data_IF_107828490550
#
_entry.id   IF_107828490550
#
_cell.length_a   1.000
_cell.length_b   1.000
_cell.length_c   1.000
_cell.angle_alpha   90.00
_cell.angle_beta   90.00
_cell.angle_gamma   90.00
#
_symmetry.space_group_name_H-M   'P 1'
#
loop_
_entity.id
_entity.type
_entity.pdbx_description
1 polymer ?
#
# COMPACT_ATOMS: atom_id res chain seq x y z
N UNK A 1 -5.06 31.92 -23.26
CA UNK A 1 -5.73 31.47 -22.38
C UNK A 1 -5.79 29.67 -22.14
N UNK A 2 -5.20 29.34 -22.09
CA UNK A 2 -5.69 28.11 -21.90
C UNK A 2 -5.71 27.68 -20.08
N UNK A 3 -6.69 27.94 -20.07
CA UNK A 3 -7.25 27.15 -18.46
C UNK A 3 -7.54 25.34 -18.74
N UNK A 4 -6.29 24.47 -18.15
CA UNK A 4 -5.76 23.53 -18.03
C UNK A 4 -6.56 23.20 -16.82
N UNK A 5 -7.83 22.55 -17.18
CA UNK A 5 -8.91 22.15 -15.64
C UNK A 5 -7.92 20.91 -15.81
N UNK A 6 -8.13 20.38 -14.21
CA UNK A 6 -7.69 19.01 -13.49
C UNK A 6 -8.78 18.40 -13.16
N UNK A 7 -9.34 17.50 -13.01
CA UNK A 7 -10.47 16.92 -12.32
C UNK A 7 -9.61 15.44 -11.02
N UNK A 8 -9.73 16.24 -9.81
CA UNK A 8 -9.12 15.52 -8.65
C UNK A 8 -9.83 14.72 -8.57
N UNK A 9 -10.06 13.73 -8.52
CA UNK A 9 -11.01 12.20 -7.46
C UNK A 9 -10.35 12.28 -6.50
N UNK A 10 -11.29 12.39 -5.08
CA UNK A 10 -11.05 11.72 -3.85
C UNK A 10 -11.62 10.28 -4.16
N UNK A 11 -10.87 9.39 -3.40
CA UNK A 11 -11.67 8.22 -3.44
C UNK A 11 -11.84 8.18 -1.70
N UNK A 12 -13.16 8.16 -1.54
CA UNK A 12 -13.53 6.98 0.30
C UNK A 12 -13.24 5.81 0.06
N UNK A 13 -12.32 5.20 0.61
CA UNK A 13 -11.66 4.01 0.74
C UNK A 13 -12.92 2.78 1.67
N UNK A 14 -13.52 3.43 2.44
CA UNK A 14 -14.56 3.36 2.59
C UNK A 14 -16.00 2.59 2.61
N UNK A 15 -16.16 3.54 1.57
CA UNK A 15 -17.63 3.97 1.07
C UNK A 15 -17.22 3.52 -0.87
N UNK A 16 -16.59 3.79 -1.14
CA UNK A 16 -16.47 3.50 -2.30
C UNK A 16 -16.84 4.74 -3.11
N UNK A 17 -17.29 6.03 -2.51
CA UNK A 17 -17.87 6.76 -3.21
C UNK A 17 -16.93 8.29 -3.83
N UNK A 18 -17.53 8.29 -4.72
CA UNK A 18 -15.93 9.40 -5.43
C UNK A 18 -16.64 10.77 -5.61
N UNK A 19 -16.14 11.56 -4.58
CA UNK A 19 -16.43 12.71 -4.19
C UNK A 19 -15.77 13.34 -5.35
N UNK A 20 -16.55 14.54 -5.86
CA UNK A 20 -15.93 15.60 -7.35
C UNK A 20 -15.89 17.04 -6.87
N UNK A 21 -14.70 17.44 -6.23
CA UNK A 21 -14.31 18.49 -6.35
C UNK A 21 -14.74 19.18 -7.38
N UNK A 22 -15.75 20.48 -7.39
CA UNK A 22 -15.89 21.16 -8.79
C UNK A 22 -15.42 22.46 -8.68
N UNK A 23 -14.31 22.89 -7.79
CA UNK A 23 -14.04 24.48 -7.98
C UNK A 23 -12.20 24.33 -7.29
N UNK A 24 -11.17 24.30 -8.18
CA UNK A 24 -9.64 24.32 -7.55
C UNK A 24 -10.00 25.93 -8.24
N UNK A 25 -9.67 27.03 -7.35
CA UNK A 25 -8.64 28.23 -7.43
C UNK A 25 -7.29 28.01 -7.84
N UNK A 26 -6.41 28.65 -8.42
CA UNK A 26 -5.20 28.81 -8.93
C UNK A 26 -4.04 28.68 -7.93
N UNK A 27 -4.57 28.62 -6.44
CA UNK A 27 -3.99 28.24 -5.15
C UNK A 27 -4.08 26.80 -4.45
N UNK A 28 -4.55 25.99 -5.04
CA UNK A 28 -5.16 24.96 -4.63
C UNK A 28 -5.94 24.38 -3.29
N UNK A 29 -6.30 25.71 -3.42
CA UNK A 29 -6.66 25.49 -1.71
C UNK A 29 -7.78 24.94 -1.16
N UNK A 30 -8.32 23.74 -0.75
CA UNK A 30 -9.54 23.12 -0.20
C UNK A 30 -9.79 23.26 0.55
N UNK A 31 -11.11 24.72 0.44
CA UNK A 31 -11.85 25.25 2.03
C UNK A 31 -13.02 23.94 2.14
N UNK A 32 -12.62 23.07 3.44
CA UNK A 32 -13.73 22.83 3.98
C UNK A 32 -14.36 22.00 3.91
N UNK A 33 -14.06 20.57 3.76
CA UNK A 33 -14.72 19.45 4.06
C UNK A 33 -15.16 18.98 5.62
N UNK A 34 -16.58 19.24 5.52
CA UNK A 34 -17.03 18.43 6.48
C UNK A 34 -17.41 16.98 6.58
N UNK A 35 -16.64 16.26 7.50
CA UNK A 35 -17.35 15.05 7.54
C UNK A 35 -17.78 14.90 8.95
N UNK A 36 -19.14 14.63 8.76
CA UNK A 36 -20.52 13.83 9.64
C UNK A 36 -20.21 12.30 9.93
N UNK A 37 -19.64 12.12 11.54
CA UNK A 37 -19.70 10.52 11.86
C UNK A 37 -20.66 10.87 12.98
N UNK A 38 -21.89 9.51 12.65
CA UNK A 38 -22.30 8.97 13.73
C UNK A 38 -21.48 7.82 14.08
N UNK A 39 -21.72 7.98 15.61
CA UNK A 39 -20.95 6.83 16.48
C UNK A 39 -22.33 6.25 16.46
N UNK A 40 -22.65 5.18 15.85
CA UNK A 40 -23.38 3.78 16.32
C UNK A 40 -22.83 2.77 17.50
N UNK A 41 -21.93 3.05 17.98
CA UNK A 41 -21.22 2.53 18.97
C UNK A 41 -21.72 2.93 20.04
N UNK A 42 -22.11 3.95 20.16
CA UNK A 42 -22.66 4.76 22.04
C UNK A 42 -24.24 4.38 21.90
N UNK A 43 -25.12 4.27 20.22
CA UNK A 43 -26.27 3.88 20.39
C UNK A 43 -26.28 2.34 21.11
N UNK A 44 -25.55 1.58 20.95
CA UNK A 44 -25.63 0.11 21.82
C UNK A 44 -25.32 0.65 23.34
N UNK A 45 -24.45 1.15 23.47
CA UNK A 45 -24.26 1.50 25.23
C UNK A 45 -25.54 2.36 25.80
N UNK A 46 -25.67 3.28 25.13
CA UNK A 46 -26.87 4.43 25.65
C UNK A 46 -28.12 3.44 26.29
N UNK A 47 -28.39 2.06 25.18
CA UNK A 47 -29.81 1.60 25.97
C UNK A 47 -29.40 1.09 27.41
N UNK A 48 -27.48 1.03 28.14
CA UNK A 48 -27.84 0.41 29.27
C UNK A 48 -27.05 1.57 30.47
N UNK A 49 -27.11 2.83 30.18
CA UNK A 49 -26.59 3.83 31.10
C UNK A 49 -26.86 5.67 30.91
N UNK A 50 -28.27 5.62 29.83
CA UNK A 50 -28.59 6.46 29.64
C UNK A 50 -27.79 7.94 29.09
N UNK A 51 -26.80 7.43 28.03
CA UNK A 51 -25.93 8.04 26.92
C UNK A 51 -26.87 9.11 26.49
N UNK A 52 -26.52 10.28 25.92
CA UNK A 52 -26.82 10.88 24.50
C UNK A 52 -26.08 10.42 23.36
N UNK A 53 -27.01 10.74 22.22
CA UNK A 53 -27.04 10.24 20.88
C UNK A 53 -26.46 11.94 20.69
N UNK A 54 -24.92 11.55 20.25
CA UNK A 54 -24.53 12.79 19.94
C UNK A 54 -24.19 12.86 18.35
N UNK A 55 -24.09 13.92 17.48
CA UNK A 55 -23.26 14.44 16.25
C UNK A 55 -21.83 14.56 16.57
N UNK A 56 -20.71 13.96 15.95
CA UNK A 56 -19.72 14.36 16.11
C UNK A 56 -19.17 15.02 14.37
N UNK A 57 -18.53 16.19 15.00
CA UNK A 57 -18.33 16.96 13.13
C UNK A 57 -17.11 17.51 13.72
N UNK A 58 -15.57 17.42 12.26
CA UNK A 58 -14.59 17.64 12.55
C UNK A 58 -14.74 18.43 10.88
N UNK A 59 -13.91 19.52 11.12
CA UNK A 59 -13.99 20.84 9.78
C UNK A 59 -12.34 20.46 9.56
N UNK A 60 -11.65 20.27 8.48
CA UNK A 60 -10.60 20.05 7.87
C UNK A 60 -10.35 20.69 7.00
N UNK A 61 -9.21 21.40 7.15
CA UNK A 61 -8.92 22.74 5.74
C UNK A 61 -7.67 22.51 5.59
N UNK A 62 -7.13 22.35 4.66
CA UNK A 62 -5.35 21.83 4.37
C UNK A 62 -5.56 22.33 2.56
N UNK A 63 -3.84 23.04 2.48
CA UNK A 63 -3.44 23.24 0.74
C UNK A 63 -2.54 22.06 0.50
N UNK A 64 -2.64 21.62 0.01
CA UNK A 64 -1.53 20.97 -0.74
C UNK A 64 -0.91 21.31 -2.02
N UNK A 65 0.51 21.23 -2.43
CA UNK A 65 0.85 21.31 -3.75
C UNK A 65 1.62 20.45 -4.90
N UNK A 66 2.20 20.51 -5.77
CA UNK A 66 3.60 19.59 -6.32
C UNK A 66 4.44 20.95 -7.06
N UNK A 67 5.38 20.40 -6.93
CA UNK A 67 6.53 20.83 -7.91
C UNK A 67 7.40 20.05 -8.16
N UNK A 68 7.46 20.18 -10.03
CA UNK A 68 8.41 18.82 -10.40
C UNK A 68 9.09 19.74 -11.24
N UNK A 69 10.53 19.42 -11.37
CA UNK A 69 11.61 20.13 -12.29
C UNK A 69 12.43 18.87 -13.30
N UNK A 70 12.05 18.79 -14.61
CA UNK A 70 13.03 17.76 -14.62
C UNK A 70 13.89 18.42 -16.11
N UNK A 71 14.57 17.68 -16.51
CA UNK A 71 15.67 17.63 -17.34
C UNK A 71 16.11 16.71 -18.31
N UNK A 72 16.42 16.63 -19.42
CA UNK A 72 16.96 16.08 -20.32
C UNK A 72 18.18 15.93 -20.51
N UNK A 73 18.95 14.91 -19.67
CA UNK A 73 20.32 14.50 -20.24
C UNK A 73 20.89 14.68 -21.41
N UNK A 74 20.16 13.55 -22.35
CA UNK A 74 20.01 13.52 -23.58
C UNK A 74 18.72 13.02 -24.53
N UNK A 75 18.60 12.79 -25.41
CA UNK A 75 17.73 12.09 -26.01
C UNK A 75 16.75 10.85 -25.44
N UNK A 76 17.55 10.26 -24.42
CA UNK A 76 17.50 8.89 -24.06
C UNK A 76 17.32 9.03 -22.80
N UNK A 77 17.63 9.48 -22.02
CA UNK A 77 17.94 9.86 -20.92
C UNK A 77 17.29 11.37 -19.86
N UNK A 78 16.65 10.81 -18.94
CA UNK A 78 16.36 12.13 -18.56
C UNK A 78 16.23 11.76 -16.58
N UNK A 79 16.64 12.63 -16.16
CA UNK A 79 16.28 13.15 -14.41
C UNK A 79 15.42 13.63 -13.91
N UNK A 80 15.13 13.97 -13.09
CA UNK A 80 13.65 15.05 -12.15
C UNK A 80 13.81 15.18 -10.47
N UNK A 81 13.25 16.00 -10.34
CA UNK A 81 13.28 16.28 -8.55
C UNK A 81 11.64 16.73 -8.53
N UNK A 82 11.45 16.49 -7.48
CA UNK A 82 9.82 16.09 -7.34
C UNK A 82 9.69 16.64 -5.52
N UNK A 83 8.77 17.35 -5.32
CA UNK A 83 8.24 17.82 -3.79
C UNK A 83 6.72 17.76 -4.04
N UNK A 84 6.37 17.15 -3.69
CA UNK A 84 4.62 16.89 -3.35
C UNK A 84 4.25 17.24 -1.73
N UNK A 85 3.29 18.04 -1.46
CA UNK A 85 2.13 18.01 -0.17
C UNK A 85 0.99 16.96 -0.25
N UNK A 86 0.74 16.48 0.94
CA UNK A 86 -0.17 15.44 0.84
C UNK A 86 -1.05 15.54 1.87
N UNK A 87 -2.36 15.09 1.84
CA UNK A 87 -3.49 14.84 3.13
C UNK A 87 -4.21 13.82 3.57
N UNK A 88 -4.87 13.35 4.68
CA UNK A 88 -5.48 12.46 4.97
C UNK A 88 -6.58 12.92 5.81
N UNK A 89 -8.08 13.69 5.53
CA UNK A 89 -8.62 13.77 6.17
C UNK A 89 -8.91 12.98 8.03
N UNK A 90 -8.76 13.91 8.84
CA UNK A 90 -9.52 12.88 10.35
C UNK A 90 -10.68 12.32 10.29
N UNK A 91 -10.93 11.96 11.65
CA UNK A 91 -12.53 11.24 11.48
C UNK A 91 -12.90 10.31 13.22
N UNK A 92 -13.16 9.86 13.29
CA UNK A 92 -13.81 9.04 14.39
C UNK A 92 -13.88 7.38 14.23
N UNK A 93 -13.42 7.05 15.47
CA UNK A 93 -13.09 5.89 15.23
C UNK A 93 -14.18 4.71 15.73
N UNK A 94 -15.26 4.68 14.65
CA UNK A 94 -16.90 3.87 14.31
C UNK A 94 -17.12 2.82 14.89
N UNK A 95 -15.68 1.51 14.49
CA UNK A 95 -15.47 0.31 14.97
C UNK A 95 -14.84 0.07 16.08
N UNK A 96 -15.05 0.96 17.27
CA UNK A 96 -14.37 1.04 18.43
C UNK A 96 -15.90 0.70 19.54
N UNK A 97 -15.37 -0.47 19.98
CA UNK A 97 -16.30 -0.72 21.32
C UNK A 97 -16.42 0.28 22.76
N UNK A 98 -15.41 1.06 22.41
CA UNK A 98 -15.09 1.95 23.36
C UNK A 98 -15.97 3.31 23.29
N UNK A 99 -17.16 3.70 24.04
CA UNK A 99 -17.36 5.21 23.84
C UNK A 99 -16.86 6.35 23.68
N UNK A 100 -15.67 6.10 24.74
CA UNK A 100 -15.17 7.59 24.54
C UNK A 100 -13.65 7.49 23.16
N UNK A 101 -13.02 6.12 22.86
CA UNK A 101 -12.97 6.29 21.73
C UNK A 101 -13.31 6.22 20.45
N UNK A 102 -14.52 5.62 20.47
CA UNK A 102 -15.58 6.11 19.50
C UNK A 102 -16.11 8.10 19.19
N UNK A 103 -15.69 8.50 20.59
CA UNK A 103 -16.44 9.99 20.43
C UNK A 103 -15.34 11.04 20.48
N UNK A 104 -14.10 10.22 20.36
CA UNK A 104 -12.50 11.30 20.03
C UNK A 104 -12.02 11.44 19.16
N UNK A 105 -12.16 12.06 17.98
CA UNK A 105 -11.37 12.75 16.57
C UNK A 105 -9.98 11.65 16.73
N UNK A 106 -9.83 11.01 16.24
CA UNK A 106 -8.33 11.47 15.43
C UNK A 106 -7.71 12.33 13.96
N UNK A 107 -6.49 12.96 14.54
CA UNK A 107 -6.28 13.63 13.42
C UNK A 107 -6.61 13.91 12.02
N UNK A 108 -6.02 15.36 11.20
CA UNK A 108 -5.69 14.73 9.57
C UNK A 108 -4.41 14.43 9.64
N UNK A 109 -3.95 13.25 8.88
CA UNK A 109 -2.66 12.91 8.56
C UNK A 109 -2.24 14.25 7.21
N UNK A 110 -1.00 14.15 7.57
CA UNK A 110 -0.42 15.25 6.22
C UNK A 110 0.97 14.30 6.10
N UNK A 111 1.64 14.60 4.32
CA UNK A 111 2.70 14.18 4.22
C UNK A 111 3.40 15.06 2.98
N UNK A 112 4.56 15.52 3.48
CA UNK A 112 5.42 15.79 2.75
C UNK A 112 6.75 14.66 1.68
N UNK A 113 6.46 14.57 0.91
CA UNK A 113 7.13 13.53 -0.45
C UNK A 113 8.27 14.55 -1.16
N UNK A 114 9.25 13.75 -1.21
CA UNK A 114 10.67 14.12 -2.04
C UNK A 114 10.95 13.26 -2.75
N UNK A 115 11.46 13.45 -3.60
CA UNK A 115 12.10 12.26 -4.98
C UNK A 115 12.30 12.36 -6.01
N UNK A 116 13.67 11.92 -5.94
CA UNK A 116 14.89 12.18 -7.22
C UNK A 116 14.80 11.08 -8.18
N UNK A 117 14.19 11.30 -9.16
CA UNK A 117 14.24 9.90 -10.23
C UNK A 117 15.12 10.07 -11.30
N UNK A 118 15.06 8.79 -12.04
CA UNK A 118 16.05 9.06 -13.44
C UNK A 118 15.56 7.82 -14.15
N UNK A 119 15.61 8.44 -15.55
CA UNK A 119 14.74 7.32 -16.58
C UNK A 119 16.08 7.31 -17.48
N UNK A 120 16.19 6.42 -18.07
CA UNK A 120 17.33 5.71 -19.47
C UNK A 120 16.86 4.96 -20.45
N UNK A 121 17.42 4.75 -21.24
CA UNK A 121 17.04 3.92 -22.42
C UNK A 121 18.62 3.56 -23.40
N UNK A 122 18.96 2.73 -23.70
CA UNK A 122 20.40 2.57 -23.61
C UNK A 122 20.42 1.06 -24.79
N UNK A 123 21.51 0.81 -25.40
CA UNK A 123 21.68 0.10 -26.43
C UNK A 123 20.37 0.19 -27.46
N UNK A 124 19.94 1.04 -28.24
CA UNK A 124 19.06 1.05 -29.39
C UNK A 124 17.26 0.82 -28.52
N UNK A 125 17.36 1.48 -27.06
CA UNK A 125 16.12 1.49 -26.59
C UNK A 125 16.39 -0.71 -26.19
N UNK A 126 17.54 -1.09 -26.31
CA UNK A 126 17.49 -2.49 -25.72
C UNK A 126 17.29 -2.50 -24.36
N UNK A 127 17.91 -1.93 -23.81
CA UNK A 127 17.76 -1.51 -21.63
C UNK A 127 17.09 -0.51 -21.26
N UNK A 128 16.04 -0.70 -20.54
CA UNK A 128 15.37 0.29 -20.02
C UNK A 128 15.26 0.48 -18.67
N UNK A 129 16.07 1.21 -18.10
CA UNK A 129 16.36 1.63 -16.69
C UNK A 129 15.19 2.96 -16.15
N UNK A 130 14.60 2.94 -14.98
CA UNK A 130 14.42 3.75 -13.96
C UNK A 130 14.57 3.15 -12.79
N UNK A 131 14.87 4.63 -12.05
CA UNK A 131 15.69 4.62 -10.81
C UNK A 131 15.39 5.86 -9.75
N UNK A 132 14.03 5.76 -8.60
CA UNK A 132 14.12 6.73 -7.92
C UNK A 132 14.62 6.48 -6.12
N UNK A 133 14.58 7.91 -6.15
CA UNK A 133 14.82 7.74 -4.74
C UNK A 133 14.22 8.41 -4.16
N UNK A 134 13.06 8.28 -2.92
CA UNK A 134 12.07 9.19 -2.38
C UNK A 134 12.17 8.96 -0.98
N UNK A 135 11.85 10.30 -0.05
CA UNK A 135 12.06 10.49 1.35
C UNK A 135 10.15 11.19 1.66
N UNK A 136 9.44 10.48 2.22
CA UNK A 136 8.11 11.01 2.90
C UNK A 136 8.37 10.82 4.42
N UNK A 137 8.14 12.27 4.46
CA UNK A 137 7.78 12.87 6.41
C UNK A 137 6.32 12.92 6.54
N UNK A 138 5.70 11.93 7.48
CA UNK A 138 4.48 11.81 7.59
C UNK A 138 4.06 12.40 8.91
N UNK A 139 3.34 13.68 9.23
CA UNK A 139 2.91 13.93 10.42
C UNK A 139 0.92 13.29 10.66
N UNK A 140 1.22 13.03 12.31
CA UNK A 140 -0.43 12.49 12.53
C UNK A 140 -0.35 11.23 11.60
N UNK A 141 -0.04 10.54 11.07
CA UNK A 141 -0.11 9.48 10.44
C UNK A 141 -0.83 8.57 10.79
N UNK A 142 -2.50 8.08 10.28
CA UNK A 142 -3.18 7.72 11.06
C UNK A 142 -3.22 6.02 10.88
N UNK A 143 -2.67 4.87 12.22
CA UNK A 143 -2.40 3.92 12.43
C UNK A 143 -3.86 3.11 12.40
N UNK A 144 -4.25 1.80 12.21
CA UNK A 144 -5.07 1.18 12.84
C UNK A 144 -4.58 -0.07 13.49
N UNK A 145 -5.18 -0.07 14.48
CA UNK A 145 -4.77 -1.29 15.27
C UNK A 145 -5.67 -2.13 16.22
N UNK A 146 -5.45 -3.47 16.23
CA UNK A 146 -6.45 -3.66 17.31
C UNK A 146 -6.17 -3.78 19.00
N UNK A 147 -7.16 -3.55 20.11
CA UNK A 147 -7.00 -3.78 21.34
C UNK A 147 -6.67 -4.85 21.83
N UNK A 148 -6.11 -4.89 22.90
CA UNK A 148 -5.64 -6.27 23.75
C UNK A 148 -7.08 -6.71 24.18
N UNK A 149 -7.97 -5.64 24.40
CA UNK A 149 -8.96 -5.94 25.16
C UNK A 149 -9.85 -6.91 24.91
N UNK A 150 -10.94 -7.44 25.42
CA UNK A 150 -11.87 -8.60 24.97
C UNK A 150 -12.79 -8.56 23.91
N UNK A 151 -12.72 -7.22 23.63
CA UNK A 151 -13.93 -6.69 22.30
C UNK A 151 -12.99 -6.77 21.15
N UNK A 152 -11.91 -6.88 20.94
CA UNK A 152 -10.87 -7.15 19.53
C UNK A 152 -11.12 -5.71 18.76
N UNK A 153 -11.50 -4.61 19.29
CA UNK A 153 -12.23 -3.27 18.68
C UNK A 153 -10.97 -2.89 17.65
N UNK A 154 -10.88 -2.30 17.09
CA UNK A 154 -10.11 -1.99 15.75
C UNK A 154 -10.11 -0.27 16.13
N UNK A 155 -9.01 0.29 16.61
CA UNK A 155 -9.19 1.65 16.65
C UNK A 155 -7.65 2.53 15.93
N UNK A 156 -8.36 3.62 15.61
CA UNK A 156 -7.21 4.21 14.68
C UNK A 156 -6.28 5.61 15.58
N UNK A 157 -5.47 5.26 15.77
CA UNK A 157 -3.98 6.42 16.01
C UNK A 157 -3.23 7.31 15.57
N UNK A 158 -2.96 8.63 15.65
CA UNK A 158 -2.03 9.12 15.06
C UNK A 158 -1.04 8.98 15.97
N UNK A 159 0.28 8.87 14.61
CA UNK A 159 1.67 8.92 14.98
C UNK A 159 1.88 9.68 13.80
N UNK A 160 3.62 10.50 13.69
CA UNK A 160 4.93 10.64 13.13
C UNK A 160 5.42 9.50 12.71
N UNK A 161 5.50 9.79 11.17
CA UNK A 161 6.62 8.45 10.30
C UNK A 161 7.53 9.08 9.57
N UNK A 162 8.89 8.32 9.62
CA UNK A 162 9.42 8.37 8.05
C UNK A 162 9.51 7.64 7.43
N UNK A 163 9.34 8.04 5.86
CA UNK A 163 9.58 7.13 4.78
C UNK A 163 10.65 6.92 3.65
N UNK A 164 11.51 6.34 4.00
CA UNK A 164 12.54 6.17 2.74
C UNK A 164 12.58 5.25 1.74
N UNK A 165 13.18 5.24 0.50
CA UNK A 165 13.38 3.97 -0.34
C UNK A 165 14.23 4.67 -1.46
N UNK A 166 14.64 3.03 -2.14
CA UNK A 166 14.99 3.18 -3.80
C UNK A 166 14.47 2.19 -4.22
N UNK A 167 13.63 2.93 -5.41
CA UNK A 167 12.97 1.93 -6.19
C UNK A 167 13.76 1.69 -7.76
N UNK A 168 14.19 0.03 -8.50
CA UNK A 168 14.97 0.13 -9.46
C UNK A 168 13.86 -0.90 -10.13
N UNK A 169 13.72 -0.35 -11.36
CA UNK A 169 12.93 -0.84 -12.52
C UNK A 169 13.69 -1.00 -13.68
N UNK A 170 14.30 -2.30 -14.51
CA UNK A 170 14.99 -2.34 -15.39
C UNK A 170 14.00 -3.66 -16.50
N UNK A 171 14.41 -3.25 -17.70
CA UNK A 171 13.85 -3.94 -18.89
C UNK A 171 14.96 -4.09 -19.34
N UNK A 172 15.68 -5.35 -19.89
CA UNK A 172 16.95 -5.73 -21.07
C UNK A 172 16.26 -6.59 -21.82
N UNK A 173 16.59 -6.41 -23.44
CA UNK A 173 16.23 -7.32 -24.39
C UNK A 173 17.45 -7.73 -24.58
N UNK A 174 18.19 -9.16 -23.81
CA UNK A 174 19.39 -9.84 -24.07
C UNK A 174 19.74 -9.81 -25.20
N UNK A 175 18.41 -9.95 -26.21
CA UNK A 175 18.59 -10.45 -27.97
C UNK A 175 16.98 -10.61 -28.35
N UNK A 176 17.02 -10.44 -29.73
CA UNK A 176 15.63 -10.44 -30.24
C UNK A 176 14.75 -11.73 -29.46
N UNK A 177 15.10 -12.41 -29.30
CA UNK A 177 14.39 -13.79 -28.27
C UNK A 177 14.33 -13.99 -26.76
N UNK A 178 14.89 -12.84 -26.23
CA UNK A 178 14.79 -12.75 -24.91
C UNK A 178 15.12 -11.79 -23.80
N UNK A 179 14.13 -11.60 -23.37
CA UNK A 179 13.80 -10.23 -22.30
C UNK A 179 13.78 -10.70 -20.69
N UNK A 180 14.67 -9.42 -20.42
CA UNK A 180 14.79 -9.95 -18.72
C UNK A 180 14.06 -8.62 -18.07
N UNK A 181 13.06 -8.54 -16.92
CA UNK A 181 13.02 -7.56 -16.37
C UNK A 181 13.27 -7.78 -14.81
N UNK A 182 13.82 -7.32 -14.11
CA UNK A 182 14.44 -6.82 -12.75
C UNK A 182 13.41 -5.52 -12.57
N UNK A 183 12.95 -5.85 -10.95
CA UNK A 183 12.52 -4.80 -10.39
C UNK A 183 13.04 -4.93 -8.52
N UNK A 184 13.38 -3.78 -8.20
CA UNK A 184 13.82 -4.17 -6.81
C UNK A 184 13.44 -2.79 -6.10
N UNK A 185 13.09 -2.97 -4.78
CA UNK A 185 12.83 -1.81 -4.19
C UNK A 185 13.31 -2.02 -2.54
N UNK A 186 14.09 -1.19 -2.13
CA UNK A 186 14.39 -1.15 -0.49
C UNK A 186 13.75 0.36 0.01
N UNK A 187 13.32 -0.42 1.07
CA UNK A 187 12.47 0.46 2.39
C UNK A 187 12.55 0.78 3.26
N UNK A 188 12.77 2.01 4.09
CA UNK A 188 12.92 1.92 5.46
C UNK A 188 11.95 2.28 5.64
N UNK A 189 11.17 2.48 7.06
CA UNK A 189 10.29 3.33 7.34
C UNK A 189 10.23 2.68 8.89
N UNK A 190 9.86 3.97 9.34
CA UNK A 190 10.14 3.90 11.18
C UNK A 190 9.26 4.87 11.56
N UNK A 191 8.34 4.85 12.94
CA UNK A 191 7.61 5.66 14.01
C UNK A 191 8.53 6.66 14.39
N UNK A 192 8.48 8.27 13.89
CA UNK A 192 8.80 8.94 14.64
C UNK A 192 8.29 9.37 15.91
N UNK A 193 7.17 9.55 15.91
CA UNK A 193 6.36 9.76 17.00
C UNK A 193 6.27 8.69 18.11
N UNK A 194 5.58 9.20 19.51
CA UNK A 194 5.66 8.41 20.57
C UNK A 194 4.37 7.93 20.69
N UNK A 195 3.19 7.86 19.84
CA UNK A 195 2.25 7.62 20.14
C UNK A 195 1.83 6.48 20.94
N UNK A 196 1.02 6.25 22.22
CA UNK A 196 0.54 5.46 23.08
C UNK A 196 -0.56 4.66 22.10
N UNK A 197 -1.05 3.75 22.33
CA UNK A 197 -2.41 2.86 21.97
C UNK A 197 -3.30 2.66 23.41
N UNK A 198 -4.69 2.86 23.30
CA UNK A 198 -5.53 3.05 24.64
C UNK A 198 -5.18 1.81 25.14
N UNK A 199 -4.90 0.55 24.95
CA UNK A 199 -4.28 -0.35 25.97
C UNK A 199 -2.58 -0.11 26.75
N UNK A 200 -1.79 1.00 26.13
CA UNK A 200 -0.55 1.71 26.87
C UNK A 200 0.20 1.06 26.13
N UNK A 201 0.22 0.18 25.22
CA UNK A 201 1.37 -0.24 24.36
C UNK A 201 1.86 1.12 23.48
N UNK A 202 3.20 1.01 22.95
CA UNK A 202 3.48 1.92 22.09
C UNK A 202 4.00 1.47 20.31
N UNK A 203 3.78 2.20 19.73
CA UNK A 203 3.83 1.14 18.29
C UNK A 203 4.87 1.94 17.65
N UNK A 204 5.57 0.52 17.32
CA UNK A 204 7.07 1.12 16.39
C UNK A 204 6.93 0.01 15.68
N UNK A 205 6.58 -1.40 15.45
CA UNK A 205 6.82 -2.01 14.22
C UNK A 205 5.48 -1.37 12.77
N UNK A 206 6.51 -0.88 11.64
CA UNK A 206 5.64 -0.21 11.10
C UNK A 206 5.27 -1.32 10.29
N UNK A 207 4.00 -1.23 10.05
CA UNK A 207 2.87 -2.37 9.64
C UNK A 207 3.19 -2.23 7.94
N UNK A 208 3.08 -3.66 7.04
CA UNK A 208 3.33 -3.74 5.58
C UNK A 208 4.11 -3.31 5.04
N UNK A 209 5.58 -2.83 5.48
CA UNK A 209 6.55 -2.54 4.88
C UNK A 209 7.68 -3.48 5.07
N UNK A 210 8.04 -4.26 4.48
CA UNK A 210 8.79 -5.28 3.89
C UNK A 210 10.56 -4.18 3.51
N UNK A 211 11.84 -4.66 4.57
CA UNK A 211 13.03 -3.81 4.07
C UNK A 211 13.28 -3.84 2.38
N UNK A 212 12.40 -5.21 1.41
CA UNK A 212 13.12 -5.47 0.39
C UNK A 212 12.11 -6.32 -0.51
N UNK A 213 11.95 -5.52 -1.52
CA UNK A 213 11.31 -6.38 -2.40
C UNK A 213 12.01 -6.96 -3.88
N UNK A 214 11.70 -7.59 -4.30
CA UNK A 214 12.06 -8.12 -5.72
C UNK A 214 11.39 -8.72 -6.47
N UNK A 215 11.44 -8.68 -8.22
CA UNK A 215 10.87 -8.93 -8.71
C UNK A 215 11.41 -9.67 -10.51
N UNK A 216 11.81 -10.62 -10.37
CA UNK A 216 12.64 -11.07 -11.80
C UNK A 216 11.67 -12.12 -12.78
N UNK A 217 11.70 -11.37 -14.04
CA UNK A 217 10.99 -12.05 -14.83
C UNK A 217 11.90 -12.20 -16.23
N UNK A 218 11.93 -13.19 -16.42
CA UNK A 218 12.32 -13.87 -17.83
C UNK A 218 11.64 -14.80 -18.88
N UNK A 219 11.60 -14.01 -20.06
CA UNK A 219 10.47 -14.40 -21.11
C UNK A 219 11.93 -15.20 -22.30
N UNK A 220 11.59 -16.00 -22.88
CA UNK A 220 11.94 -16.16 -23.64
C UNK A 220 11.53 -17.03 -25.28
N UNK A 221 11.45 -16.71 -26.13
CA UNK A 221 10.67 -16.77 -27.38
C UNK A 221 11.50 -17.60 -28.14
N UNK A 222 10.44 -19.31 -28.87
CA UNK A 222 11.09 -20.41 -28.90
C UNK A 222 10.92 -20.10 -30.51
N UNK A 223 9.99 -19.05 -30.87
CA UNK A 223 9.75 -19.01 -32.18
C UNK A 223 7.49 -19.76 -32.12
N UNK A 224 7.24 -20.75 -32.32
CA UNK A 224 6.05 -20.74 -31.81
C UNK A 224 5.49 -21.39 -30.29
N UNK A 225 6.62 -20.93 -29.39
CA UNK A 225 5.93 -21.05 -28.08
C UNK A 225 6.94 -19.60 -27.67
N UNK A 226 6.54 -19.57 -26.60
CA UNK A 226 6.89 -18.63 -25.67
C UNK A 226 6.78 -18.97 -24.18
N UNK A 227 8.21 -18.85 -23.21
CA UNK A 227 8.12 -19.18 -21.84
C UNK A 227 8.59 -18.00 -21.39
N UNK A 228 7.69 -17.99 -20.21
CA UNK A 228 7.91 -17.08 -19.12
C UNK A 228 8.17 -17.44 -17.79
N UNK A 229 9.41 -16.83 -16.91
CA UNK A 229 9.80 -17.62 -15.68
C UNK A 229 9.26 -16.11 -14.65
N UNK A 230 8.92 -16.09 -13.90
CA UNK A 230 8.16 -14.88 -12.98
C UNK A 230 9.12 -15.46 -11.27
N UNK A 231 9.83 -14.75 -10.85
CA UNK A 231 10.14 -14.81 -9.37
C UNK A 231 9.81 -13.34 -8.70
N UNK A 232 9.01 -13.64 -7.28
CA UNK A 232 8.89 -12.50 -6.41
C UNK A 232 9.75 -13.17 -5.21
N UNK A 233 10.08 -11.77 -4.21
CA UNK A 233 10.89 -12.13 -2.88
C UNK A 233 10.31 -10.90 -2.37
N UNK A 234 10.23 -11.14 -1.06
CA UNK A 234 9.70 -10.34 -0.09
C UNK A 234 10.29 -10.55 1.52
N UNK A 235 10.53 -9.62 1.44
CA UNK A 235 11.41 -9.88 3.11
C UNK A 235 10.28 -10.37 4.75
N UNK A 236 11.20 -10.25 5.24
CA UNK A 236 10.00 -10.41 6.50
C UNK A 236 9.41 -9.04 7.20
N UNK A 237 8.20 -8.47 7.27
CA UNK A 237 7.60 -7.82 7.59
C UNK A 237 6.49 -7.80 8.68
N UNK A 238 5.94 -7.12 9.79
CA UNK A 238 5.33 -7.16 10.47
C UNK A 238 4.01 -6.45 9.77
N UNK A 239 2.68 -7.14 10.44
CA UNK A 239 1.38 -6.85 9.75
C UNK A 239 0.58 -6.06 10.71
N UNK A 240 1.19 -5.59 11.73
CA UNK A 240 -0.04 -4.93 12.76
C UNK A 240 1.42 -3.90 13.83
N UNK A 241 1.57 -2.59 14.22
CA UNK A 241 2.29 -1.70 14.88
C UNK A 241 2.69 -2.09 16.06
N UNK A 242 2.59 -3.26 16.46
CA UNK A 242 2.78 -3.54 17.83
C UNK A 242 4.38 -3.45 18.20
N UNK A 243 4.49 -3.10 19.71
CA UNK A 243 6.21 -3.17 19.89
C UNK A 243 6.42 -4.45 20.05
N UNK A 244 8.22 -4.66 20.59
CA UNK A 244 8.72 -5.77 20.99
C UNK A 244 8.08 -6.66 22.49
N UNK A 245 7.30 -5.44 23.35
CA UNK A 245 7.19 -6.05 24.87
C UNK A 245 5.28 -6.67 24.94
N UNK A 246 5.20 -6.05 23.56
CA UNK A 246 3.13 -6.82 23.53
C UNK A 246 3.58 -7.77 22.70
N UNK A 247 2.64 -8.90 23.75
CA UNK A 247 3.31 -10.54 23.27
C UNK A 247 2.66 -11.00 21.57
N UNK A 248 1.87 -10.23 21.41
CA UNK A 248 1.45 -9.68 19.96
C UNK A 248 2.15 -10.06 18.92
N UNK A 249 3.13 -9.24 18.83
CA UNK A 249 4.12 -8.70 18.04
C UNK A 249 5.22 -10.12 17.16
N UNK A 250 5.53 -10.86 18.06
CA UNK A 250 6.24 -12.24 17.85
C UNK A 250 5.07 -12.61 16.56
N UNK A 251 3.54 -12.65 16.93
CA UNK A 251 2.60 -13.56 16.31
C UNK A 251 1.90 -13.00 14.95
N UNK A 252 2.77 -11.43 14.81
CA UNK A 252 2.63 -10.89 13.95
C UNK A 252 2.94 -9.98 12.47
N UNK A 253 4.11 -10.84 12.67
CA UNK A 253 5.12 -11.52 11.37
C UNK A 253 5.46 -12.21 10.86
N UNK A 254 5.29 -11.31 9.24
CA UNK A 254 5.21 -12.61 8.54
C UNK A 254 7.00 -13.15 7.49
N UNK A 255 6.85 -14.20 7.96
CA UNK A 255 8.35 -14.30 7.29
C UNK A 255 8.73 -14.44 5.82
N UNK A 256 9.41 -14.30 5.50
CA UNK A 256 10.34 -13.25 3.90
C UNK A 256 9.82 -15.03 3.31
N UNK A 257 9.49 -14.49 2.02
CA UNK A 257 9.23 -15.41 1.01
C UNK A 257 9.27 -15.40 -0.67
N UNK A 258 9.69 -16.33 -1.04
CA UNK A 258 9.92 -16.08 -2.52
C UNK A 258 8.54 -17.34 -3.37
N UNK A 259 8.19 -16.69 -4.46
CA UNK A 259 7.14 -17.42 -5.23
C UNK A 259 7.45 -17.73 -6.60
N UNK A 260 7.77 -18.85 -7.24
CA UNK A 260 8.26 -18.55 -8.65
C UNK A 260 6.77 -19.48 -9.63
N UNK A 261 6.66 -18.71 -10.79
CA UNK A 261 5.75 -19.08 -11.74
C UNK A 261 6.34 -19.08 -12.74
N UNK A 262 5.24 -20.13 -13.54
CA UNK A 262 6.10 -20.71 -15.12
C UNK A 262 5.02 -20.43 -16.07
N UNK A 263 4.47 -19.96 -17.32
CA UNK A 263 3.98 -19.84 -18.24
C UNK A 263 4.64 -20.16 -19.49
N UNK A 264 3.73 -20.92 -20.05
CA UNK A 264 3.87 -21.30 -21.45
C UNK A 264 2.79 -20.73 -22.17
N UNK A 265 3.46 -19.98 -23.33
CA UNK A 265 2.00 -19.32 -23.94
C UNK A 265 2.35 -20.18 -25.66
N UNK A 266 1.63 -20.31 -26.31
CA UNK A 266 1.64 -20.88 -27.60
C UNK A 266 0.76 -20.60 -28.40
N UNK A 267 0.91 -19.80 -29.69
CA UNK A 267 -0.76 -18.95 -30.50
C UNK A 267 -0.40 -20.88 -32.30
N UNK A 268 -1.10 -21.25 -32.14
CA UNK A 268 -0.83 -22.36 -32.90
C UNK A 268 -1.72 -22.07 -34.23
N UNK A 269 -2.29 -20.86 -34.40
CA UNK A 269 -2.96 -20.35 -35.37
C UNK A 269 -3.37 -18.89 -34.90
N UNK A 270 -3.59 -18.26 -35.83
CA UNK A 270 -3.82 -16.30 -35.74
C UNK A 270 -4.63 -16.20 -34.57
N UNK A 271 -5.82 -16.73 -35.00
CA UNK A 271 -7.41 -16.44 -33.95
C UNK A 271 -6.84 -17.97 -32.92
N UNK A 272 -6.47 -18.35 -32.50
CA UNK A 272 -6.00 -19.61 -31.23
C UNK A 272 -4.82 -18.73 -30.25
N UNK A 273 -4.78 -18.64 -28.92
CA UNK A 273 -3.67 -18.58 -28.60
C UNK A 273 -4.31 -19.33 -27.19
N UNK A 274 -3.24 -20.36 -26.59
CA UNK A 274 -3.09 -21.19 -25.60
C UNK A 274 -1.89 -20.82 -24.80
N UNK A 275 -2.56 -20.83 -23.19
CA UNK A 275 -1.40 -20.34 -22.06
C UNK A 275 -1.41 -22.30 -21.01
N UNK A 276 -0.81 -22.60 -20.85
CA UNK A 276 -0.39 -23.27 -19.84
C UNK A 276 1.06 -22.51 -18.86
N UNK A 277 0.37 -22.79 -17.49
CA UNK A 277 0.39 -22.03 -16.55
C UNK A 277 0.84 -23.03 -15.39
N UNK A 278 1.70 -22.82 -14.16
CA UNK A 278 1.83 -23.10 -13.13
C UNK A 278 2.19 -22.04 -12.31
N UNK A 279 1.46 -21.92 -11.27
CA UNK A 279 1.31 -20.95 -10.11
C UNK A 279 2.27 -21.59 -8.78
N UNK A 280 3.17 -20.71 -8.01
CA UNK A 280 4.04 -21.03 -6.98
C UNK A 280 4.83 -22.77 -7.25
N UNK A 281 5.71 -22.55 -8.55
CA UNK A 281 6.02 -24.22 -9.16
C UNK A 281 6.75 -24.56 -7.99
N UNK A 282 7.27 -24.15 -6.94
CA UNK A 282 8.39 -24.85 -5.97
C UNK A 282 7.04 -25.06 -4.85
N UNK A 283 5.79 -25.18 -4.66
CA UNK A 283 4.94 -25.16 -4.13
C UNK A 283 5.27 -24.86 -2.39
N UNK A 284 5.99 -23.71 -2.26
CA UNK A 284 6.11 -23.09 -0.95
C UNK A 284 5.16 -23.27 -0.25
N UNK A 285 5.12 -23.06 0.80
CA UNK A 285 3.63 -22.72 1.71
C UNK A 285 4.25 -21.30 2.70
N UNK A 286 3.46 -20.33 2.37
CA UNK A 286 3.58 -19.44 3.15
C UNK A 286 2.61 -18.45 3.59
N UNK A 287 2.61 -17.60 4.50
CA UNK A 287 1.58 -16.48 4.96
C UNK A 287 1.39 -15.54 4.51
N UNK A 288 0.59 -14.89 3.95
CA UNK A 288 -0.09 -13.53 3.66
C UNK A 288 -0.24 -13.06 4.58
N UNK A 289 -1.05 -13.01 5.15
CA UNK A 289 -1.25 -12.23 6.04
C UNK A 289 -1.78 -13.15 7.56
N UNK A 290 -2.01 -12.12 8.68
CA UNK A 290 -2.55 -12.82 9.92
C UNK A 290 -3.46 -12.20 11.21
N UNK A 291 -4.02 -12.51 11.71
CA UNK A 291 -5.32 -11.74 12.83
C UNK A 291 -4.84 -12.29 14.08
N UNK A 292 -4.56 -11.59 14.80
CA UNK A 292 -3.96 -11.74 16.08
C UNK A 292 -5.21 -11.32 17.09
N UNK A 293 -5.78 -12.17 18.07
CA UNK A 293 -6.61 -12.27 18.67
C UNK A 293 -5.79 -12.49 19.95
N UNK A 294 -6.21 -11.04 21.24
CA UNK A 294 -5.92 -11.18 22.42
C UNK A 294 -6.67 -11.98 22.98
N UNK A 295 -5.78 -11.71 24.75
CA UNK A 295 -6.41 -12.80 25.50
C UNK A 295 -7.75 -13.21 25.94
N UNK A 296 -9.05 -12.25 25.67
CA UNK A 296 -9.83 -12.41 25.72
C UNK A 296 -10.55 -13.47 24.77
N UNK A 297 -9.97 -14.03 23.24
CA UNK A 297 -9.49 -14.92 22.71
C UNK A 297 -8.96 -15.83 22.52
N UNK A 298 -8.32 -16.46 23.70
CA UNK A 298 -7.77 -17.37 24.08
C UNK A 298 -6.02 -17.23 23.65
N UNK A 299 -5.41 -16.03 23.43
CA UNK A 299 -3.92 -15.76 22.10
C UNK A 299 -3.84 -16.53 21.02
N UNK A 300 -4.98 -16.44 20.47
CA UNK A 300 -5.02 -17.27 18.93
C UNK A 300 -4.35 -16.50 17.49
N UNK A 301 -3.51 -17.24 16.54
CA UNK A 301 -3.52 -15.94 15.40
C UNK A 301 -3.96 -17.13 14.85
N UNK A 302 -4.98 -16.16 13.95
CA UNK A 302 -5.38 -16.78 12.00
C UNK A 302 -4.18 -16.56 11.12
N UNK A 303 -3.42 -17.59 10.50
CA UNK A 303 -2.82 -17.20 9.15
C UNK A 303 -3.73 -17.61 8.17
N UNK A 304 -3.50 -16.77 7.05
CA UNK A 304 -4.03 -16.38 5.90
C UNK A 304 -2.58 -17.01 4.74
N UNK A 305 -2.61 -18.03 3.85
CA UNK A 305 -2.00 -18.82 3.46
C UNK A 305 -1.56 -18.38 2.33
N UNK A 306 -1.14 -18.32 1.31
CA UNK A 306 -0.78 -18.24 -0.18
C UNK A 306 -1.01 -19.38 -0.31
N UNK A 307 -1.45 -19.42 -1.74
CA UNK A 307 -2.06 -20.19 -2.78
C UNK A 307 -0.96 -21.28 -2.92
N UNK A 308 -1.16 -22.62 -2.66
CA UNK A 308 -0.17 -23.68 -2.93
C UNK A 308 -0.42 -23.63 -4.71
N UNK A 309 0.72 -24.97 -5.46
CA UNK A 309 1.01 -25.10 -6.04
C UNK A 309 -0.48 -25.29 -7.02
N UNK A 310 -0.52 -24.20 -8.13
CA UNK A 310 -1.75 -24.23 -9.14
C UNK A 310 -1.28 -24.43 -10.61
N UNK A 311 -2.28 -25.74 -11.25
CA UNK A 311 -2.02 -25.32 -12.66
C UNK A 311 -3.39 -25.48 -13.16
N UNK A 312 -3.00 -24.43 -14.68
CA UNK A 312 -4.05 -24.10 -15.29
C UNK A 312 -3.55 -24.54 -16.80
N UNK A 313 -4.85 -24.37 -17.16
CA UNK A 313 -4.76 -23.92 -19.00
C UNK A 313 -5.92 -23.09 -19.70
N UNK A 314 -5.48 -22.06 -20.66
CA UNK A 314 -6.11 -21.11 -20.71
C UNK A 314 -6.45 -21.33 -22.86
N UNK A 315 -7.33 -21.25 -23.20
CA UNK A 315 -7.73 -20.99 -24.56
C UNK A 315 -8.83 -20.22 -24.83
N UNK A 316 -7.75 -18.93 -25.54
CA UNK A 316 -8.35 -17.93 -26.14
C UNK A 316 -8.64 -18.27 -27.75
N UNK A 317 -10.33 -17.92 -28.41
CA UNK A 317 -10.41 -17.95 -29.49
C UNK A 317 -11.12 -16.85 -30.32
N UNK A 318 -10.41 -16.15 -31.25
CA UNK A 318 -11.14 -15.02 -32.00
C UNK A 318 -11.78 -15.25 -32.97
N UNK A 319 -13.21 -14.66 -33.02
CA UNK A 319 -14.30 -14.84 -34.04
C UNK A 319 -13.74 -14.09 -34.89
#
# INVERSE_FOLDING_TARGET
>A
DQTSSFDLYLYDIQTFTILKCTEFTASGVVEGMKIRGLSSGAEGFAAKGGGSTGTFEIVVSQTTGTFIVSHDISESANMYFKVADGFKAGGFNAESSNPFAASTPYAPETVQSTEIGFKGRYLDNRVMVNIAYFDNEHEDMQISYFTADAAAASEVINNSADISGIEIETTAYLNDTTKLMVNYGSLDAEFTGGAVASDGFTLEQFPYAPDHTLYVSLEKDFGPYRMRLDHSRISEHAIFPYNGNDPRAALTNVASRGVTDLRLLMDPAENINLTFWIKNLTDNSYVVNNIPFGPGFGQITLDYYGAPRTVGFDVRYKF
#
